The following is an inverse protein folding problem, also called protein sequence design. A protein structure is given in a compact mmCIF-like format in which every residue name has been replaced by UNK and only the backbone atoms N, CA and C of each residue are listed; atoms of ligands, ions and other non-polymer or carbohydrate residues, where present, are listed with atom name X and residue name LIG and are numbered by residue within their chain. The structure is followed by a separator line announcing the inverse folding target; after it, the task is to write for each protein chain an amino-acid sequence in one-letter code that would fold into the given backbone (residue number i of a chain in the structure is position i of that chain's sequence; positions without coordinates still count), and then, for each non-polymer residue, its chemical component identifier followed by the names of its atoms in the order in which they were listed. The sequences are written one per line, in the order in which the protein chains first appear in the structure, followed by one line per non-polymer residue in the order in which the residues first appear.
data_IF_640826821195
#
_entry.id   IF_640826821195
#
_cell.length_a   1.000
_cell.length_b   1.000
_cell.length_c   1.000
_cell.angle_alpha   90.00
_cell.angle_beta   90.00
_cell.angle_gamma   90.00
#
_symmetry.space_group_name_H-M   'P 1'
#
loop_
_entity.id
_entity.type
_entity.pdbx_description
1 polymer ?
#
# COMPACT_ATOMS: atom_id res chain seq x y z
N UNK A 1 -20.52 12.91 -7.52
CA UNK A 1 -20.50 11.56 -6.94
C UNK A 1 -19.16 11.04 -6.89
N UNK A 2 -18.81 10.33 -5.85
CA UNK A 2 -17.99 9.90 -5.19
C UNK A 2 -17.48 8.58 -5.77
N UNK A 3 -16.98 8.19 -6.81
CA UNK A 3 -16.54 7.19 -7.21
C UNK A 3 -15.79 5.95 -6.44
N UNK A 4 -16.52 5.03 -5.41
CA UNK A 4 -15.54 4.32 -4.46
C UNK A 4 -15.89 2.96 -5.05
N UNK A 5 -14.51 2.16 -5.06
CA UNK A 5 -14.56 0.24 -4.83
C UNK A 5 -14.64 -0.22 -4.35
N UNK A 6 -15.13 -1.49 -4.33
CA UNK A 6 -15.50 -2.00 -2.70
C UNK A 6 -13.94 -2.55 -2.11
N UNK A 7 -13.82 -1.97 -1.02
CA UNK A 7 -12.36 -2.15 0.20
C UNK A 7 -11.87 -3.57 -0.19
N UNK A 8 -12.71 -4.41 -0.26
CA UNK A 8 -12.63 -5.93 -0.15
C UNK A 8 -11.49 -5.71 -1.60
N UNK A 9 -12.35 -5.64 -2.85
CA UNK A 9 -11.15 -5.52 -3.90
C UNK A 9 -9.59 -4.81 -3.60
N UNK A 10 -9.77 -3.63 -3.07
CA UNK A 10 -8.59 -3.37 -3.29
C UNK A 10 -7.41 -4.28 -2.09
N UNK A 11 -8.00 -4.83 -0.47
CA UNK A 11 -7.18 -5.48 0.23
C UNK A 11 -6.94 -7.06 -0.91
N UNK A 12 -7.69 -7.34 -1.18
CA UNK A 12 -7.32 -8.62 -2.17
C UNK A 12 -5.87 -7.99 -3.26
N UNK A 13 -5.93 -7.34 -3.99
CA UNK A 13 -5.30 -6.82 -4.99
C UNK A 13 -3.75 -6.49 -4.04
N UNK A 14 -3.68 -6.08 -3.20
CA UNK A 14 -2.69 -5.83 -1.86
C UNK A 14 -1.98 -7.26 -1.71
N UNK A 15 -3.06 -8.32 -1.50
CA UNK A 15 -2.39 -9.52 -0.62
C UNK A 15 -1.84 -10.13 -2.00
N UNK A 16 -2.77 -10.46 -2.59
CA UNK A 16 -2.26 -11.05 -4.47
C UNK A 16 -1.03 -10.65 -5.12
N UNK A 17 -1.20 -9.27 -5.22
CA UNK A 17 -0.09 -8.32 -6.30
C UNK A 17 1.01 -8.85 -5.58
N UNK A 18 1.97 -8.66 -4.96
CA UNK A 18 3.40 -8.72 -4.07
C UNK A 18 3.32 -10.37 -4.30
N UNK A 19 2.58 -11.32 -3.77
CA UNK A 19 3.04 -12.71 -4.00
C UNK A 19 3.16 -12.81 -5.73
N UNK A 20 2.88 -12.26 -6.07
CA UNK A 20 2.35 -12.47 -8.09
C UNK A 20 3.94 -12.11 -8.09
N UNK A 21 4.34 -10.52 -7.83
CA UNK A 21 5.36 -10.01 -8.54
C UNK A 21 6.68 -10.87 -7.42
N UNK A 22 6.53 -10.90 -6.70
CA UNK A 22 7.57 -12.25 -5.96
C UNK A 22 8.05 -13.07 -6.97
N UNK A 23 7.42 -13.50 -7.89
CA UNK A 23 7.63 -15.19 -8.54
C UNK A 23 8.05 -14.56 -9.70
N UNK A 24 7.91 -13.20 -10.29
CA UNK A 24 7.66 -12.88 -11.56
C UNK A 24 9.24 -11.85 -11.94
N UNK A 25 9.44 -12.46 -12.67
CA UNK A 25 11.14 -11.58 -12.83
C UNK A 25 11.21 -10.72 -14.18
N UNK A 26 10.54 -10.76 -14.90
CA UNK A 26 9.63 -10.17 -16.09
C UNK A 26 9.63 -8.76 -15.82
N UNK A 27 9.84 -7.32 -16.68
CA UNK A 27 10.24 -6.26 -16.02
C UNK A 27 8.71 -5.22 -16.54
N UNK A 28 8.33 -6.44 -17.58
CA UNK A 28 6.93 -5.83 -18.00
C UNK A 28 5.75 -6.28 -17.08
N UNK A 29 5.66 -6.81 -16.37
CA UNK A 29 4.42 -7.01 -15.51
C UNK A 29 4.37 -6.74 -14.48
N UNK A 30 5.45 -5.99 -13.69
CA UNK A 30 5.29 -4.61 -12.84
C UNK A 30 4.33 -3.29 -13.36
N UNK A 31 4.84 -2.90 -14.16
CA UNK A 31 4.39 -1.62 -15.35
C UNK A 31 3.30 -1.91 -15.58
N UNK A 32 3.33 -3.31 -16.16
CA UNK A 32 1.26 -3.31 -15.91
C UNK A 32 0.23 -2.98 -14.75
N UNK A 33 1.24 -3.78 -13.82
CA UNK A 33 0.37 -3.74 -12.56
C UNK A 33 0.74 -2.28 -11.86
N UNK A 34 1.21 -1.51 -12.74
CA UNK A 34 1.13 -0.24 -12.10
C UNK A 34 0.35 0.72 -12.83
N UNK A 35 -0.06 0.84 -14.30
CA UNK A 35 -1.04 0.74 -15.01
C UNK A 35 -2.55 0.79 -14.32
N UNK A 36 -2.66 -0.38 -13.95
CA UNK A 36 -3.63 -0.80 -13.14
C UNK A 36 -3.87 0.25 -12.13
N UNK A 37 -3.37 0.08 -11.27
CA UNK A 37 -3.16 0.58 -9.74
C UNK A 37 -3.34 2.16 -10.51
N UNK A 38 -2.59 2.76 -11.15
CA UNK A 38 -2.73 3.67 -11.40
C UNK A 38 -4.13 4.35 -11.61
N UNK A 39 -4.63 3.48 -12.99
CA UNK A 39 -6.39 3.65 -12.72
C UNK A 39 -7.18 3.66 -12.19
N UNK A 40 -7.23 3.00 -10.93
CA UNK A 40 -7.87 3.12 -9.42
C UNK A 40 -7.77 4.70 -8.87
N UNK A 41 -6.54 5.34 -9.11
CA UNK A 41 -6.19 7.21 -8.25
C UNK A 41 -7.47 7.61 -9.74
N UNK A 42 -7.28 7.27 -10.87
CA UNK A 42 -7.52 8.20 -12.12
C UNK A 42 -9.30 7.77 -11.84
N UNK A 43 -9.73 6.68 -11.86
CA UNK A 43 -11.08 6.53 -11.45
C UNK A 43 -12.09 7.07 -10.03
N UNK A 44 -10.83 7.10 -9.38
CA UNK A 44 -11.47 8.33 -7.80
C UNK A 44 -11.09 9.22 -7.94
N UNK A 45 -10.60 10.00 -9.42
CA UNK A 45 -10.40 11.36 -9.55
C UNK A 45 -9.28 12.38 -8.71
N UNK A 46 -8.52 11.16 -8.33
CA UNK A 46 -7.32 11.66 -7.34
C UNK A 46 -5.76 12.12 -8.07
N UNK A 47 -5.79 12.94 -9.18
CA UNK A 47 -4.75 13.51 -10.14
C UNK A 47 -3.76 14.02 -8.67
N UNK A 48 -3.79 14.25 -8.07
CA UNK A 48 -2.72 15.14 -7.03
C UNK A 48 -1.68 14.37 -6.64
N UNK A 49 -2.02 13.16 -6.36
CA UNK A 49 -1.71 11.86 -5.38
C UNK A 49 -1.30 10.97 -6.99
N UNK A 50 -1.92 10.99 -7.64
CA UNK A 50 -1.22 10.00 -9.04
C UNK A 50 0.06 10.77 -9.59
N UNK A 51 0.02 12.13 -9.60
CA UNK A 51 1.35 12.70 -9.92
C UNK A 51 2.70 12.74 -9.36
N UNK A 52 2.28 12.74 -7.57
CA UNK A 52 3.13 12.49 -6.88
C UNK A 52 3.81 11.06 -6.75
N UNK A 53 3.17 10.01 -7.39
CA UNK A 53 3.21 8.95 -7.11
C UNK A 53 4.07 8.51 -8.39
N UNK A 54 3.52 9.19 -9.49
CA UNK A 54 4.22 8.53 -11.23
C UNK A 54 5.85 9.24 -11.11
N UNK A 55 5.59 10.61 -10.13
CA UNK A 55 7.04 11.02 -9.98
C UNK A 55 8.08 10.59 -9.19
N UNK A 56 7.84 9.79 -7.95
CA UNK A 56 8.30 9.60 -7.26
C UNK A 56 8.78 7.61 -7.77
N UNK A 57 8.41 7.08 -8.32
CA UNK A 57 8.66 6.06 -9.17
C UNK A 57 9.44 6.02 -10.51
N UNK A 58 9.18 6.88 -10.78
CA UNK A 58 10.26 7.52 -12.20
C UNK A 58 11.49 8.24 -11.61
N UNK A 59 11.23 8.60 -10.35
CA UNK A 59 12.65 9.53 -9.50
C UNK A 59 13.47 7.44 -9.02
N UNK A 60 12.74 6.83 -8.35
CA UNK A 60 13.38 5.58 -8.36
C UNK A 60 14.14 4.59 -9.19
N UNK A 61 13.07 4.68 -10.15
CA UNK A 61 13.86 3.91 -11.48
C UNK A 61 14.79 4.77 -11.92
N UNK A 62 14.91 5.88 -12.07
CA UNK A 62 15.98 6.40 -12.58
C UNK A 62 17.66 6.08 -11.57
N UNK A 63 17.04 6.61 -10.55
CA UNK A 63 18.04 6.15 -9.57
C UNK A 63 18.78 4.90 -9.20
N UNK A 64 17.47 4.00 -9.94
CA UNK A 64 18.18 2.30 -10.09
C UNK A 64 18.93 2.10 -11.05
N UNK A 65 18.41 2.96 -12.06
CA UNK A 65 18.94 2.30 -13.44
C UNK A 65 21.08 3.23 -13.69
N UNK A 66 21.19 4.23 -12.66
CA UNK A 66 21.91 5.11 -12.59
C UNK A 66 22.97 4.21 -11.77
N UNK A 67 22.84 3.74 -10.67
CA UNK A 67 23.38 3.07 -9.67
C UNK A 67 23.44 1.68 -10.18
N UNK A 68 22.94 1.33 -11.03
CA UNK A 68 23.56 -0.32 -11.75
C UNK A 68 24.26 -0.09 -12.86
N UNK A 69 24.69 1.32 -13.41
CA UNK A 69 26.00 1.21 -13.91
C UNK A 69 27.57 1.72 -13.60
N UNK A 70 27.32 1.44 -12.21
CA UNK A 70 28.27 1.13 -11.31
C UNK A 70 29.10 -0.29 -11.60
N UNK A 71 30.28 -0.09 -11.07
CA UNK A 71 31.22 -1.19 -11.35
C UNK A 71 31.22 -1.57 -9.92
N UNK A 72 31.02 -0.83 -8.17
CA UNK A 72 30.91 -1.37 -7.36
C UNK A 72 30.42 -2.50 -6.74
N UNK A 73 30.24 -3.46 -6.09
CA UNK A 73 29.54 -4.27 -5.40
C UNK A 73 28.30 -3.85 -4.88
N UNK A 74 28.76 -3.39 -3.90
CA UNK A 74 28.04 -2.48 -2.54
C UNK A 74 26.76 -1.27 -3.45
N UNK A 75 26.91 -1.02 -4.72
CA UNK A 75 26.19 0.19 -5.30
C UNK A 75 25.11 -0.72 -6.10
N UNK A 76 25.66 -2.08 -6.26
CA UNK A 76 24.79 -2.89 -7.28
C UNK A 76 23.52 -3.55 -5.97
N UNK A 77 24.64 -3.72 -4.80
CA UNK A 77 23.31 -3.78 -4.16
C UNK A 77 22.16 -2.99 -3.63
N UNK A 78 22.41 -1.62 -3.71
CA UNK A 78 21.94 -0.63 -3.58
C UNK A 78 21.10 -0.38 -4.43
N UNK A 79 21.21 -0.77 -5.95
CA UNK A 79 20.30 -1.08 -7.21
C UNK A 79 19.60 -1.42 -6.92
N UNK A 80 19.37 -3.12 -6.12
CA UNK A 80 18.83 -3.87 -6.04
C UNK A 80 17.53 -3.54 -5.53
N UNK A 81 17.79 -2.89 -3.99
CA UNK A 81 16.74 -2.19 -3.41
C UNK A 81 15.85 -1.54 -4.21
N UNK A 82 16.62 -0.58 -4.36
CA UNK A 82 15.74 0.49 -5.37
C UNK A 82 14.92 -0.40 -6.66
N UNK A 83 15.37 -1.26 -6.88
CA UNK A 83 14.55 -2.39 -7.96
C UNK A 83 13.30 -3.06 -7.64
N UNK A 84 13.67 -3.36 -6.19
CA UNK A 84 12.40 -4.10 -4.70
C UNK A 84 11.70 -2.97 -4.31
N UNK A 85 11.67 -1.70 -4.46
CA UNK A 85 11.20 -0.44 -3.98
C UNK A 85 10.05 0.23 -5.59
N UNK A 86 10.51 0.19 -6.72
CA UNK A 86 9.43 -0.18 -7.32
C UNK A 86 8.96 -0.96 -8.14
N UNK A 87 9.14 -2.22 -7.56
CA UNK A 87 7.93 -3.20 -7.78
C UNK A 87 7.16 -3.48 -6.71
N UNK A 88 7.21 -2.47 -5.74
CA UNK A 88 5.99 -2.43 -5.12
C UNK A 88 5.13 -1.36 -4.82
N UNK A 89 5.64 -0.59 -5.92
CA UNK A 89 4.82 0.65 -6.14
C UNK A 89 3.35 0.42 -6.68
N UNK A 90 3.25 -0.52 -7.36
CA UNK A 90 1.57 -0.53 -7.17
C UNK A 90 1.02 -1.22 -6.44
N UNK A 91 1.17 -1.77 -5.22
CA UNK A 91 1.05 -1.87 -3.78
C UNK A 91 0.76 -1.08 -2.91
N UNK A 92 1.47 -0.24 -2.87
CA UNK A 92 1.95 0.78 -2.13
C UNK A 92 0.53 1.50 -2.40
N UNK A 93 0.12 2.13 -4.24
CA UNK A 93 -0.90 3.28 -4.43
C UNK A 93 -2.34 2.35 -4.18
N UNK A 94 -2.36 1.00 -3.96
CA UNK A 94 -3.21 0.80 -3.79
C UNK A 94 -3.87 0.42 -2.15
N UNK A 95 -2.55 0.67 -1.39
CA UNK A 95 -2.88 0.38 0.01
C UNK A 95 -2.82 2.02 0.57
N UNK A 96 -2.29 2.97 -0.46
CA UNK A 96 -2.63 4.47 -0.03
C UNK A 96 -4.17 5.09 -0.14
N UNK A 97 -4.75 4.03 -1.08
CA UNK A 97 -5.84 4.22 -1.21
C UNK A 97 -7.03 4.01 -0.03
N UNK A 98 -6.82 2.43 0.42
CA UNK A 98 -6.69 1.91 1.45
C UNK A 98 -6.77 3.06 2.84
N UNK A 99 -5.82 3.55 2.76
CA UNK A 99 -5.26 4.79 4.07
C UNK A 99 -6.00 5.82 4.38
N UNK A 100 -6.53 6.80 3.14
CA UNK A 100 -6.67 8.02 2.78
C UNK A 100 -7.91 8.23 2.60
N UNK A 101 -8.88 7.28 2.19
CA UNK A 101 -10.02 7.60 1.54
C UNK A 101 -11.17 6.06 2.18
N UNK A 102 -11.03 5.32 2.64
CA UNK A 102 -11.70 4.71 3.88
C UNK A 102 -11.90 4.46 4.78
N UNK A 103 -12.81 4.70 5.87
CA UNK A 103 -12.53 4.57 7.20
C UNK A 103 -12.25 2.94 7.48
N UNK A 104 -11.43 2.73 8.93
CA UNK A 104 -11.65 1.71 9.37
C UNK A 104 -12.31 0.74 10.03
N UNK A 105 -13.45 1.32 9.99
CA UNK A 105 -14.91 0.36 10.07
C UNK A 105 -15.13 -0.06 8.48
N UNK A 106 -15.36 0.78 7.55
CA UNK A 106 -15.23 -0.01 6.25
C UNK A 106 -14.66 -0.62 5.82
N UNK A 107 -12.97 -1.00 6.28
CA UNK A 107 -12.28 -1.65 5.93
C UNK A 107 -12.15 -3.23 6.98
N UNK A 108 -12.78 -3.09 8.10
CA UNK A 108 -13.11 -4.28 8.75
C UNK A 108 -14.48 -4.85 8.12
N UNK A 109 -15.77 -3.80 7.95
CA UNK A 109 -16.48 -4.37 7.53
C UNK A 109 -16.81 -5.13 6.15
N UNK A 110 -15.70 -4.38 5.55
CA UNK A 110 -15.17 -5.30 3.84
C UNK A 110 -15.00 -6.58 4.45
N UNK A 111 -13.90 -6.77 5.34
CA UNK A 111 -13.44 -8.16 6.26
C UNK A 111 -14.08 -9.20 6.76
N UNK A 112 -15.77 -8.61 7.09
CA UNK A 112 -16.75 -9.08 7.52
C UNK A 112 -17.31 -10.50 6.52
N UNK A 113 -17.38 -9.71 5.51
CA UNK A 113 -17.73 -10.05 3.94
C UNK A 113 -17.10 -11.20 3.57
N UNK A 114 -16.22 -11.66 4.08
CA UNK A 114 -15.29 -12.82 4.11
C UNK A 114 -15.48 -13.40 4.97
N UNK A 115 -16.13 -15.10 4.70
CA UNK A 115 -16.14 -16.11 5.55
C UNK A 115 -14.77 -16.53 7.08
N UNK A 116 -14.68 -15.52 7.51
CA UNK A 116 -13.63 -15.05 8.68
C UNK A 116 -14.89 -15.52 10.29
N UNK A 117 -14.04 -16.24 10.86
CA UNK A 117 -15.14 -16.51 12.14
C UNK A 117 -15.41 -15.13 12.94
N UNK A 118 -16.42 -15.36 13.44
CA UNK A 118 -17.18 -14.61 14.12
C UNK A 118 -16.47 -14.17 15.27
N UNK A 119 -15.88 -14.65 16.07
CA UNK A 119 -15.33 -14.41 17.33
C UNK A 119 -13.93 -13.79 17.05
N UNK A 120 -12.84 -13.82 15.94
CA UNK A 120 -11.96 -12.91 15.50
C UNK A 120 -12.74 -11.39 15.21
N UNK A 121 -13.91 -11.38 14.10
CA UNK A 121 -14.45 -10.07 13.94
C UNK A 121 -14.68 -9.28 15.23
N UNK A 122 -15.12 -9.73 16.30
CA UNK A 122 -15.67 -9.14 17.51
C UNK A 122 -14.66 -8.78 18.52
N UNK A 123 -13.43 -9.80 18.55
CA UNK A 123 -12.18 -8.97 19.23
C UNK A 123 -11.38 -8.21 18.31
N UNK A 124 -11.29 -8.51 17.02
CA UNK A 124 -10.51 -6.71 16.30
C UNK A 124 -11.40 -5.56 15.93
N UNK A 125 -12.49 -6.04 16.13
CA UNK A 125 -13.69 -5.08 15.97
C UNK A 125 -13.42 -3.95 17.61
N UNK A 126 -13.46 -4.47 18.89
CA UNK A 126 -12.87 -4.20 20.41
C UNK A 126 -11.83 -3.69 20.20
N UNK A 127 -10.22 -4.36 19.88
CA UNK A 127 -9.31 -4.10 19.96
C UNK A 127 -9.37 -2.37 18.83
N UNK A 128 -9.92 -2.74 17.78
CA UNK A 128 -9.73 -1.25 16.93
C UNK A 128 -10.32 0.21 17.57
N UNK A 129 -11.26 -0.47 17.80
CA UNK A 129 -12.04 0.65 19.33
C UNK A 129 -11.33 1.13 20.73
N UNK A 130 -10.51 0.33 20.57
CA UNK A 130 -10.06 0.53 22.36
C UNK A 130 -8.53 1.76 21.54
N UNK A 131 -7.82 1.03 20.77
CA UNK A 131 -6.61 2.12 20.23
C UNK A 131 -6.45 3.34 20.46
N UNK A 132 -7.48 4.24 20.11
CA UNK A 132 -7.65 5.67 20.33
C UNK A 132 -7.79 5.89 21.97
N UNK A 133 -8.27 4.94 22.33
CA UNK A 133 -8.33 5.24 24.09
C UNK A 133 -7.66 4.60 24.23
N UNK A 134 -6.67 4.02 24.57
CA UNK A 134 -5.22 3.52 24.61
C UNK A 134 -4.27 4.65 24.91
N UNK A 135 -4.20 5.59 23.43
CA UNK A 135 -3.15 6.40 22.83
C UNK A 135 -3.39 7.53 23.86
N UNK A 136 -4.79 7.81 24.03
CA UNK A 136 -5.06 8.87 24.58
C UNK A 136 -4.45 8.85 26.35
N UNK A 137 -5.05 7.62 26.97
CA UNK A 137 -4.33 7.37 28.24
C UNK A 137 -2.84 7.03 28.62
N UNK A 138 -1.72 6.78 27.59
CA UNK A 138 -0.51 6.75 27.55
C UNK A 138 -0.18 8.38 27.08
N UNK A 139 -0.46 8.78 26.66
CA UNK A 139 -0.31 10.78 26.74
C UNK A 139 -0.59 11.15 28.26
N UNK A 140 -1.49 10.93 28.49
CA UNK A 140 -2.12 11.42 30.02
C UNK A 140 -1.51 10.71 31.04
N UNK A 141 -0.71 9.30 30.64
CA UNK A 141 0.60 8.83 31.95
C UNK A 141 1.48 10.10 31.42
N UNK A 142 2.25 9.92 30.53
CA UNK A 142 3.30 10.73 29.91
C UNK A 142 3.26 12.27 30.15
N UNK A 143 2.18 12.88 30.23
CA UNK A 143 1.80 14.42 30.55
C UNK A 143 1.98 14.50 32.82
N UNK A 144 1.65 13.31 33.03
CA UNK A 144 1.94 13.39 34.57
C UNK A 144 2.93 12.78 35.17
N UNK A 145 4.05 12.06 34.12
CA UNK A 145 4.97 12.16 35.01
C UNK A 145 6.09 12.82 34.89
#
# INVERSE_FOLDING_TARGET
MRYRINPLVLIFYNILIPCILMFVHDKWIPLYFFIVSSLFLLYMKKYKRLCKVIFITILFYIGQQLLMLSNIEVVQFVSMLFMMIVRLMPTYIVALILMYDYQPSEVISALQSIHVPRAFIIALSITLRYIPTFFRELRYINESM
#
